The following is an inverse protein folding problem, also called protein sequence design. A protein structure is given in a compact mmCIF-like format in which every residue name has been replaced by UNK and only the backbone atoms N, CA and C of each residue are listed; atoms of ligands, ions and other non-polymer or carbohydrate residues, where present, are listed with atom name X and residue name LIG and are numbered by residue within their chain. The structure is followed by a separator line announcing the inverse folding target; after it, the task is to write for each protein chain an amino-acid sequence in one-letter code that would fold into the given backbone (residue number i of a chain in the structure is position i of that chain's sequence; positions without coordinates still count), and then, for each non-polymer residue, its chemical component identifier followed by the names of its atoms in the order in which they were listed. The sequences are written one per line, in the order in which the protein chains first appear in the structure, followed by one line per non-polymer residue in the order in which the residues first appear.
data_IF_071487188604
#
_entry.id   IF_071487188604
#
_cell.length_a   1.000
_cell.length_b   1.000
_cell.length_c   1.000
_cell.angle_alpha   90.00
_cell.angle_beta   90.00
_cell.angle_gamma   90.00
#
_symmetry.space_group_name_H-M   'P 1'
#
loop_
_entity.id
_entity.type
_entity.pdbx_description
1 polymer ?
#
# COMPACT_ATOMS: atom_id res chain seq x y z
N UNK A 1 -20.69 9.65 -3.82
CA UNK A 1 -19.46 8.32 -4.62
C UNK A 1 -18.85 7.86 -4.40
N UNK A 2 -18.72 6.67 -3.87
CA UNK A 2 -17.70 6.13 -3.07
C UNK A 2 -16.93 5.54 -4.39
N UNK A 3 -16.05 5.42 -4.93
CA UNK A 3 -15.58 4.83 -6.39
C UNK A 3 -15.26 3.83 -5.82
N UNK A 4 -15.38 2.54 -5.58
CA UNK A 4 -14.75 1.41 -5.17
C UNK A 4 -13.59 1.02 -6.12
N UNK A 5 -12.37 0.69 -5.36
CA UNK A 5 -11.28 0.01 -6.32
C UNK A 5 -11.62 -1.20 -6.69
N UNK A 6 -10.91 -1.19 -8.05
CA UNK A 6 -11.39 -2.26 -8.74
C UNK A 6 -11.17 -3.39 -7.83
N UNK A 7 -12.18 -4.41 -7.90
CA UNK A 7 -12.13 -5.76 -6.88
C UNK A 7 -10.63 -6.72 -7.72
N UNK A 8 -10.09 -7.22 -7.04
CA UNK A 8 -8.79 -8.19 -7.39
C UNK A 8 -9.62 -9.34 -8.51
N UNK A 9 -10.00 -9.49 -8.42
CA UNK A 9 -10.32 -10.59 -9.77
C UNK A 9 -10.74 -9.34 -10.90
N UNK A 10 -11.47 -8.36 -10.83
CA UNK A 10 -11.80 -7.49 -11.85
C UNK A 10 -10.37 -6.71 -12.56
N UNK A 11 -9.64 -6.38 -11.62
CA UNK A 11 -7.86 -6.60 -11.66
C UNK A 11 -7.46 -7.17 -12.76
N UNK A 12 -6.99 -8.77 -11.75
CA UNK A 12 -6.61 -9.81 -12.52
C UNK A 12 -7.62 -10.28 -13.80
N UNK A 13 -8.58 -10.37 -14.23
CA UNK A 13 -9.62 -10.35 -15.27
C UNK A 13 -8.58 -9.25 -16.76
N UNK A 14 -9.27 -8.49 -15.95
CA UNK A 14 -8.31 -7.44 -17.01
C UNK A 14 -6.93 -7.65 -17.69
N UNK A 15 -5.76 -8.25 -16.25
CA UNK A 15 -4.52 -8.32 -17.13
C UNK A 15 -4.62 -9.90 -17.74
N UNK A 16 -4.94 -10.72 -17.42
CA UNK A 16 -5.20 -12.00 -17.57
C UNK A 16 -5.38 -12.36 -19.54
N UNK A 17 -6.86 -11.42 -19.19
CA UNK A 17 -7.12 -11.21 -20.96
C UNK A 17 -6.01 -10.62 -21.74
N UNK A 18 -4.88 -10.43 -21.61
CA UNK A 18 -4.04 -9.41 -22.54
C UNK A 18 -3.15 -10.34 -22.69
N UNK A 19 -2.66 -10.42 -23.84
CA UNK A 19 -1.07 -11.47 -24.41
C UNK A 19 0.16 -10.28 -24.39
N UNK A 20 1.19 -10.70 -24.08
CA UNK A 20 2.21 -9.86 -23.26
C UNK A 20 2.86 -8.88 -24.85
N UNK A 21 1.85 -9.32 -25.51
CA UNK A 21 2.48 -7.55 -26.57
C UNK A 21 1.67 -6.92 -26.61
N UNK A 22 0.18 -6.90 -26.02
CA UNK A 22 -0.96 -5.86 -25.80
C UNK A 22 -0.12 -5.32 -24.51
N UNK A 23 0.07 -6.41 -23.04
CA UNK A 23 0.43 -5.89 -22.27
C UNK A 23 1.75 -4.64 -22.06
N UNK A 24 2.83 -5.32 -23.06
CA UNK A 24 3.65 -4.04 -23.46
C UNK A 24 3.51 -3.09 -24.01
N UNK A 25 2.57 -3.40 -24.93
CA UNK A 25 2.05 -2.14 -25.60
C UNK A 25 1.57 -0.30 -24.60
N UNK A 26 0.42 -1.00 -24.12
CA UNK A 26 -0.08 -0.43 -23.12
C UNK A 26 1.17 -0.26 -21.72
N UNK A 27 2.25 -0.59 -21.21
CA UNK A 27 3.20 -0.01 -20.43
C UNK A 27 3.96 0.99 -20.68
N UNK A 28 4.39 0.90 -22.25
CA UNK A 28 4.87 2.08 -23.16
C UNK A 28 4.56 3.63 -22.42
N UNK A 29 3.11 3.52 -22.00
CA UNK A 29 2.65 5.09 -21.76
C UNK A 29 3.25 5.32 -21.09
N UNK A 30 3.58 4.22 -19.46
CA UNK A 30 4.11 4.42 -18.23
C UNK A 30 5.81 4.51 -18.58
N UNK A 31 6.31 5.26 -17.37
CA UNK A 31 8.08 5.19 -16.58
C UNK A 31 7.91 4.29 -16.22
N UNK A 32 6.97 4.17 -14.82
CA UNK A 32 6.80 3.41 -13.70
C UNK A 32 5.52 2.46 -14.06
N UNK A 33 5.32 1.33 -13.73
CA UNK A 33 3.98 0.59 -14.56
C UNK A 33 3.35 -0.07 -13.18
N UNK A 34 4.07 0.27 -11.84
CA UNK A 34 3.43 0.01 -10.72
C UNK A 34 3.66 1.18 -9.79
N UNK A 35 2.95 2.04 -8.89
CA UNK A 35 3.17 2.75 -7.44
C UNK A 35 3.44 2.19 -6.10
N UNK A 36 4.35 2.26 -4.98
CA UNK A 36 4.39 1.81 -3.90
C UNK A 36 3.71 3.12 -2.83
N UNK A 37 3.18 2.81 -1.93
CA UNK A 37 2.76 3.90 -0.80
C UNK A 37 2.83 3.87 0.44
N UNK A 38 4.23 4.25 0.62
CA UNK A 38 4.43 3.82 2.38
C UNK A 38 3.72 5.71 2.93
N UNK A 39 3.25 5.69 4.04
CA UNK A 39 2.95 6.56 4.90
C UNK A 39 3.04 6.62 6.13
N UNK A 40 2.69 8.27 6.68
CA UNK A 40 2.25 8.63 7.79
C UNK A 40 1.23 8.32 8.38
N UNK A 41 0.64 8.08 9.48
CA UNK A 41 -0.73 8.18 9.69
C UNK A 41 -1.30 9.10 9.75
N UNK A 42 -2.54 9.40 9.29
CA UNK A 42 -2.54 10.88 8.47
C UNK A 42 -2.79 11.66 7.12
N UNK A 43 -1.52 10.99 6.88
CA UNK A 43 -0.69 11.41 5.80
C UNK A 43 -1.66 10.83 4.30
N UNK A 44 -2.78 10.91 4.10
CA UNK A 44 -3.78 10.67 3.92
C UNK A 44 -3.96 9.75 2.06
N UNK A 45 -3.00 8.69 2.44
CA UNK A 45 -2.76 7.69 1.48
C UNK A 45 -4.00 6.84 0.58
N UNK A 46 -4.63 6.78 1.00
CA UNK A 46 -5.97 6.19 0.60
C UNK A 46 -6.54 6.94 -0.45
N UNK A 47 -7.11 8.25 -0.01
CA UNK A 47 -7.84 9.49 -0.84
C UNK A 47 -6.49 10.06 -2.19
N UNK A 48 -5.72 9.80 -1.69
CA UNK A 48 -4.56 10.33 -2.65
C UNK A 48 -4.51 8.92 -4.01
N UNK A 49 -4.29 7.68 -3.53
CA UNK A 49 -4.38 6.89 -4.25
C UNK A 49 -5.44 6.40 -4.69
N UNK A 50 -6.48 6.68 -4.65
CA UNK A 50 -7.81 6.93 -5.12
C UNK A 50 -7.76 7.54 -6.50
N UNK A 51 -7.23 8.97 -6.06
CA UNK A 51 -7.25 10.10 -7.12
C UNK A 51 -6.28 9.46 -8.33
N UNK A 52 -4.72 8.95 -7.74
CA UNK A 52 -4.10 8.69 -8.53
C UNK A 52 -4.80 7.44 -9.26
N UNK A 53 -4.62 6.54 -8.66
CA UNK A 53 -6.03 5.52 -9.69
C UNK A 53 -6.71 5.84 -11.06
N UNK A 54 -7.36 6.97 -10.45
CA UNK A 54 -8.56 7.46 -11.31
C UNK A 54 -7.63 8.26 -12.66
N UNK A 55 -6.71 9.51 -12.23
CA UNK A 55 -6.22 9.93 -12.72
C UNK A 55 -5.41 8.82 -14.17
N UNK A 56 -4.08 7.92 -13.75
CA UNK A 56 -3.79 7.00 -14.54
C UNK A 56 -4.40 6.26 -15.37
N UNK A 57 -5.86 5.90 -14.54
CA UNK A 57 -6.64 5.06 -15.99
C UNK A 57 -7.49 5.26 -16.87
N UNK A 58 -7.16 7.33 -16.57
CA UNK A 58 -8.10 7.76 -17.17
C UNK A 58 -6.74 8.45 -19.01
N UNK A 59 -5.63 7.63 -18.48
CA UNK A 59 -4.27 8.03 -19.46
C UNK A 59 -4.39 7.16 -20.66
N UNK A 60 -5.60 6.14 -20.82
CA UNK A 60 -5.76 4.98 -21.83
C UNK A 60 -5.37 3.97 -21.85
N UNK A 61 -4.32 3.31 -21.00
CA UNK A 61 -3.00 2.62 -20.76
C UNK A 61 -4.23 1.43 -20.04
N UNK A 62 -5.33 1.45 -19.54
CA UNK A 62 -6.51 0.47 -19.13
C UNK A 62 -6.37 0.87 -17.66
N UNK A 63 -7.69 -0.15 -16.76
CA UNK A 63 -7.47 0.75 -14.84
C UNK A 63 -6.21 0.45 -14.39
N UNK A 64 -6.14 0.90 -13.44
CA UNK A 64 -5.48 1.23 -12.43
C UNK A 64 -5.69 0.80 -11.39
N UNK A 65 -5.61 -0.39 -10.66
CA UNK A 65 -5.94 -0.34 -8.82
C UNK A 65 -5.21 0.05 -7.97
N UNK A 66 -6.15 -0.30 -6.80
CA UNK A 66 -5.20 0.19 -5.57
C UNK A 66 -5.92 -0.64 -4.66
N UNK A 67 -4.45 -1.31 -3.61
CA UNK A 67 -4.43 -2.29 -3.11
C UNK A 67 -3.81 -1.38 -1.68
N UNK A 68 -4.94 -1.74 -0.67
CA UNK A 68 -4.58 -1.72 0.40
C UNK A 68 -4.87 -2.55 1.48
N UNK A 69 -5.19 -2.18 2.68
CA UNK A 69 -5.21 -3.34 4.17
C UNK A 69 -6.79 -4.57 3.31
N UNK A 70 -7.18 -4.00 2.62
CA UNK A 70 -7.73 -5.13 1.66
C UNK A 70 -7.29 -6.12 1.16
N UNK A 71 -5.50 -6.04 0.72
CA UNK A 71 -4.68 -6.58 -0.14
C UNK A 71 -4.98 -7.96 1.10
N UNK A 72 -4.63 -7.86 2.19
CA UNK A 72 -4.55 -9.15 3.59
C UNK A 72 -5.72 -10.08 3.21
N UNK A 73 -6.56 -9.11 3.09
CA UNK A 73 -8.04 -9.88 3.21
C UNK A 73 -7.94 -11.09 2.07
N UNK A 74 -7.82 -10.38 0.71
CA UNK A 74 -7.82 -11.08 -0.52
C UNK A 74 -6.58 -11.98 -0.39
N UNK A 75 -5.45 -12.29 -0.01
CA UNK A 75 -4.34 -12.96 -0.19
C UNK A 75 -5.49 -14.03 0.68
N UNK A 76 -5.43 -13.58 2.18
CA UNK A 76 -6.47 -15.10 2.87
C UNK A 76 -7.36 -15.41 2.36
N UNK A 77 -8.54 -15.02 1.35
CA UNK A 77 -9.80 -15.25 0.80
C UNK A 77 -8.99 -16.34 -0.33
N UNK A 78 -7.94 -15.78 -1.12
CA UNK A 78 -7.18 -16.65 -2.35
C UNK A 78 -6.81 -18.13 -1.85
N UNK A 79 -6.19 -18.05 -0.35
CA UNK A 79 -5.51 -19.12 0.25
C UNK A 79 -6.38 -19.95 1.15
N UNK A 80 -8.02 -19.69 1.09
CA UNK A 80 -8.94 -20.68 1.96
C UNK A 80 -8.27 -20.49 3.39
N UNK A 81 -8.05 -19.17 3.56
CA UNK A 81 -7.73 -18.84 5.18
C UNK A 81 -8.56 -18.35 5.87
N UNK A 82 -8.92 -18.77 7.34
CA UNK A 82 -10.32 -17.61 7.36
C UNK A 82 -10.40 -16.11 7.45
N UNK A 83 -10.90 -15.53 7.25
CA UNK A 83 -11.16 -14.21 7.35
C UNK A 83 -11.02 -13.47 9.09
N UNK A 84 -10.88 -14.55 9.71
CA UNK A 84 -10.98 -14.39 11.18
C UNK A 84 -9.34 -14.21 11.39
N UNK A 85 -8.59 -14.50 10.98
CA UNK A 85 -6.68 -14.35 10.84
C UNK A 85 -6.63 -12.77 10.56
N UNK A 86 -7.42 -12.00 9.56
CA UNK A 86 -6.99 -10.68 9.09
C UNK A 86 -7.15 -10.15 10.34
N UNK A 87 -7.83 -10.22 11.50
CA UNK A 87 -7.36 -9.59 12.66
C UNK A 87 -6.05 -9.79 13.43
N UNK A 88 -5.47 -10.21 12.75
CA UNK A 88 -4.13 -10.67 13.49
C UNK A 88 -2.49 -10.31 12.35
N UNK A 89 -3.04 -9.76 11.35
CA UNK A 89 -2.43 -9.01 10.38
C UNK A 89 -2.85 -7.28 10.53
N UNK A 90 -2.97 -6.65 11.36
CA UNK A 90 -3.09 -5.28 11.37
C UNK A 90 -1.48 -4.40 11.66
N UNK A 91 -1.19 -3.67 10.77
CA UNK A 91 0.35 -3.18 10.87
C UNK A 91 0.42 -2.69 12.77
N UNK A 92 -0.27 -2.97 13.60
CA UNK A 92 -0.47 -2.67 15.16
C UNK A 92 -0.08 -3.44 16.02
N UNK A 93 -0.14 -4.95 15.74
CA UNK A 93 0.00 -5.77 16.36
C UNK A 93 2.19 -6.40 16.62
N UNK A 94 2.42 -6.20 17.88
CA UNK A 94 3.87 -6.84 17.99
C UNK A 94 3.89 -8.34 17.94
N UNK A 95 3.95 -9.52 16.80
CA UNK A 95 3.57 -10.66 16.93
C UNK A 95 4.60 -11.84 17.47
N UNK A 96 5.36 -11.24 17.99
CA UNK A 96 6.72 -12.45 18.49
C UNK A 96 6.78 -13.52 19.12
N UNK A 97 5.59 -13.50 19.94
CA UNK A 97 4.94 -14.10 21.19
C UNK A 97 3.74 -14.95 20.87
N UNK A 98 2.93 -14.45 20.36
CA UNK A 98 1.48 -15.40 19.85
C UNK A 98 1.78 -16.52 19.02
N UNK A 99 2.96 -16.18 17.75
CA UNK A 99 3.27 -17.22 17.06
C UNK A 99 3.51 -18.84 16.97
N UNK A 100 4.58 -18.75 18.21
CA UNK A 100 4.90 -19.92 18.14
C UNK A 100 3.78 -20.65 18.87
N UNK A 101 2.98 -20.19 20.19
CA UNK A 101 2.03 -21.10 20.73
C UNK A 101 0.54 -21.33 19.42
N UNK A 102 0.65 -20.16 18.57
CA UNK A 102 -0.17 -20.68 17.59
C UNK A 102 0.13 -22.03 16.27
N UNK A 103 1.20 -21.61 16.16
CA UNK A 103 1.99 -22.31 15.76
C UNK A 103 1.81 -24.02 15.68
N UNK A 104 1.86 -24.09 17.39
CA UNK A 104 2.23 -25.59 17.90
C UNK A 104 0.65 -26.31 18.16
N UNK A 105 0.09 -25.00 18.14
CA UNK A 105 -1.82 -25.74 18.35
C UNK A 105 -2.26 -25.78 16.82
N UNK A 106 -1.53 -25.57 15.31
CA UNK A 106 -2.13 -25.75 14.55
C UNK A 106 -3.33 -24.88 14.02
N UNK A 107 -3.68 -23.64 14.83
CA UNK A 107 -4.58 -23.24 14.69
C UNK A 107 -4.89 -21.80 13.18
N UNK A 108 -3.14 -21.03 13.39
CA UNK A 108 -2.99 -20.09 12.63
C UNK A 108 -1.86 -19.95 11.75
N UNK A 109 -1.24 -20.14 10.42
CA UNK A 109 -0.14 -20.05 9.82
C UNK A 109 0.57 -18.90 10.60
N UNK A 110 2.03 -19.08 10.74
CA UNK A 110 3.55 -18.14 10.82
C UNK A 110 3.09 -17.10 10.82
N UNK A 111 3.47 -15.63 11.38
CA UNK A 111 3.35 -14.56 11.18
C UNK A 111 4.78 -14.49 9.52
N UNK A 112 5.70 -15.24 9.70
CA UNK A 112 6.37 -15.53 8.61
C UNK A 112 5.81 -15.94 7.70
N UNK A 113 5.16 -16.65 7.32
CA UNK A 113 3.94 -18.09 6.29
C UNK A 113 3.61 -16.48 5.38
N UNK A 114 2.72 -15.54 6.38
CA UNK A 114 1.79 -14.54 6.02
C UNK A 114 2.73 -13.14 5.51
N UNK A 115 3.27 -13.12 5.75
CA UNK A 115 4.46 -11.93 5.56
C UNK A 115 5.06 -12.67 4.09
N UNK A 116 5.73 -13.89 3.58
CA UNK A 116 5.96 -14.59 2.82
C UNK A 116 4.56 -13.93 1.50
N UNK A 117 3.95 -14.66 2.23
CA UNK A 117 2.48 -14.53 0.98
C UNK A 117 2.31 -13.10 0.63
N UNK A 118 2.38 -12.55 1.71
CA UNK A 118 2.22 -10.87 1.33
C UNK A 118 3.11 -10.59 0.06
N UNK A 119 4.74 -10.73 0.64
CA UNK A 119 5.60 -10.12 -0.15
C UNK A 119 5.26 -10.71 -1.48
N UNK A 120 5.03 -12.34 -1.50
CA UNK A 120 4.89 -12.40 -2.80
C UNK A 120 4.13 -11.98 -3.92
N UNK A 121 2.61 -11.79 -2.96
CA UNK A 121 1.62 -11.15 -4.05
C UNK A 121 1.85 -9.60 -4.46
N UNK A 122 2.75 -8.21 -3.36
CA UNK A 122 2.92 -7.77 -3.56
C UNK A 122 3.66 -7.84 -4.74
N UNK A 123 4.98 -7.90 -5.29
CA UNK A 123 5.74 -8.38 -6.15
C UNK A 123 5.21 -8.50 -7.56
N UNK A 124 4.20 -9.84 -7.12
CA UNK A 124 3.55 -10.16 -8.98
C UNK A 124 2.18 -9.06 -8.93
N UNK A 125 1.74 -8.23 -8.52
CA UNK A 125 1.19 -6.78 -8.81
C UNK A 125 2.12 -6.33 -9.25
N UNK A 126 2.90 -5.95 -8.48
CA UNK A 126 3.97 -4.73 -9.21
C UNK A 126 4.75 -5.68 -10.47
N UNK A 127 4.63 -6.38 -10.51
CA UNK A 127 4.93 -7.17 -12.20
C UNK A 127 4.04 -6.75 -12.80
N UNK A 128 2.93 -7.67 -12.51
CA UNK A 128 2.06 -7.51 -14.05
C UNK A 128 1.88 -5.75 -13.76
N UNK A 129 1.90 -4.82 -13.08
CA UNK A 129 1.88 -4.02 -13.12
C UNK A 129 0.39 -3.04 -13.25
N UNK A 130 0.17 -1.85 -13.39
CA UNK A 130 -0.92 -0.65 -13.43
C UNK A 130 -1.39 -0.96 -11.80
N UNK A 131 -0.85 -1.00 -10.52
CA UNK A 131 -1.15 -1.28 -9.34
C UNK A 131 -0.48 -0.20 -8.31
N UNK A 132 -1.23 0.06 -7.42
CA UNK A 132 -0.72 1.15 -6.31
C UNK A 132 -1.19 0.62 -5.18
N UNK A 133 -0.16 0.27 -4.47
CA UNK A 133 -0.01 -0.79 -3.41
C UNK A 133 0.21 0.20 -1.93
N UNK A 134 -0.35 0.10 -1.23
CA UNK A 134 -0.14 1.12 -0.08
C UNK A 134 0.22 -0.03 1.17
N UNK A 135 1.29 0.56 1.83
CA UNK A 135 1.71 -0.27 3.06
C UNK A 135 2.68 -1.55 2.40
N UNK A 136 2.36 -2.46 3.87
CA UNK A 136 2.71 -3.79 3.74
C UNK A 136 4.51 -3.93 3.72
N UNK A 137 5.33 -2.86 3.83
CA UNK A 137 6.57 -2.57 3.13
C UNK A 137 7.26 -2.81 1.69
N UNK A 138 5.33 -2.47 0.97
CA UNK A 138 5.80 -2.09 -0.60
C UNK A 138 7.34 -2.16 -1.11
N UNK A 139 7.70 -0.72 -0.70
CA UNK A 139 8.83 0.01 -1.16
C UNK A 139 9.73 -0.85 -1.04
N UNK A 140 9.98 -2.02 0.01
CA UNK A 140 11.52 -2.66 0.75
C UNK A 140 11.05 -4.19 -0.76
N UNK A 141 10.29 -4.94 -0.45
CA UNK A 141 9.76 -6.09 -1.63
C UNK A 141 10.22 -5.37 -2.93
N UNK A 142 9.92 -4.27 -3.32
CA UNK A 142 9.99 -3.86 -5.06
C UNK A 142 10.98 -3.03 -4.75
N UNK A 143 12.27 -2.99 -3.96
CA UNK A 143 13.30 -2.03 -3.83
C UNK A 143 13.85 -2.23 -5.23
N UNK A 144 14.26 -3.41 -5.67
CA UNK A 144 15.25 -3.87 -7.07
C UNK A 144 14.39 -3.70 -8.16
N UNK A 145 13.17 -3.29 -8.34
CA UNK A 145 12.08 -3.84 -9.50
C UNK A 145 12.15 -1.72 -10.10
N UNK A 146 13.18 -1.89 -11.29
CA UNK A 146 12.75 -1.22 -12.26
C UNK A 146 11.94 0.17 -13.04
N UNK A 147 10.49 -0.85 -12.89
CA UNK A 147 9.47 -0.50 -13.01
C UNK A 147 8.53 -0.30 -11.70
N UNK A 148 8.79 0.28 -11.01
CA UNK A 148 8.11 0.77 -9.48
C UNK A 148 8.53 1.71 -9.07
N UNK A 149 7.66 2.76 -9.05
CA UNK A 149 7.74 4.19 -8.60
C UNK A 149 7.44 3.91 -7.09
N UNK A 150 8.72 3.94 -5.95
CA UNK A 150 8.25 3.97 -4.40
C UNK A 150 8.02 5.32 -3.81
N UNK A 151 6.97 6.04 -3.33
CA UNK A 151 6.00 6.75 -3.14
C UNK A 151 6.52 7.42 -1.73
N UNK A 152 6.63 7.88 -0.82
CA UNK A 152 6.54 8.18 0.87
C UNK A 152 5.79 9.40 1.25
N UNK A 153 4.77 9.23 1.67
CA UNK A 153 3.52 10.37 2.15
C UNK A 153 4.21 10.61 3.68
N UNK A 154 4.32 12.02 3.75
CA UNK A 154 4.81 12.32 5.40
C UNK A 154 4.06 13.48 5.19
N UNK A 155 3.57 13.79 6.51
CA UNK A 155 2.99 15.21 6.81
C UNK A 155 3.32 15.98 8.48
N UNK A 156 3.04 17.32 8.77
CA UNK A 156 3.47 17.70 10.56
C UNK A 156 2.01 16.58 10.96
N UNK A 157 2.74 16.31 11.98
CA UNK A 157 2.23 15.92 13.29
C UNK A 157 0.79 16.17 13.75
N UNK A 158 0.53 17.84 13.12
CA UNK A 158 -0.54 18.53 14.09
C UNK A 158 -1.87 18.67 12.98
N UNK A 159 -1.07 18.40 11.75
CA UNK A 159 -2.50 18.52 10.70
C UNK A 159 -2.29 16.88 9.96
N UNK A 160 -1.78 15.85 10.34
CA UNK A 160 -2.15 14.90 10.52
C UNK A 160 -3.06 14.11 11.67
N UNK A 161 -2.79 14.59 12.78
CA UNK A 161 -3.96 14.37 14.16
C UNK A 161 -5.39 14.97 13.30
N UNK A 162 -5.12 15.89 13.38
CA UNK A 162 -6.50 17.25 12.84
C UNK A 162 -7.37 16.52 11.32
N UNK A 163 -6.35 15.90 10.39
CA UNK A 163 -7.26 14.82 9.28
C UNK A 163 -7.50 13.63 10.42
N UNK A 164 -6.68 12.96 11.24
CA UNK A 164 -7.44 11.62 11.61
C UNK A 164 -8.61 11.59 12.89
N UNK A 165 -8.79 13.19 13.75
CA UNK A 165 -9.89 13.55 14.49
C UNK A 165 -11.26 13.33 13.57
N UNK A 166 -10.97 14.40 12.22
CA UNK A 166 -12.37 14.64 10.96
C UNK A 166 -12.77 12.74 11.17
N UNK A 167 -12.06 12.02 10.67
CA UNK A 167 -12.59 10.97 9.73
C UNK A 167 -12.75 9.60 10.83
N UNK A 168 -12.57 9.55 12.17
CA UNK A 168 -12.58 8.90 13.25
C UNK A 168 -13.84 9.59 14.41
N UNK A 169 -13.66 10.82 14.41
CA UNK A 169 -15.39 11.30 15.30
C UNK A 169 -14.27 11.61 16.34
N UNK A 170 -13.26 11.14 16.61
CA UNK A 170 -12.62 11.42 17.98
C UNK A 170 -11.70 12.59 18.49
N UNK A 171 -11.75 12.83 20.00
CA UNK A 171 -11.15 13.81 20.22
C UNK A 171 -9.66 14.00 19.91
N UNK A 172 -9.12 14.92 20.17
CA UNK A 172 -7.44 15.66 19.67
C UNK A 172 -6.72 14.70 20.98
N UNK A 173 -6.64 14.32 21.76
CA UNK A 173 -5.67 12.98 22.81
C UNK A 173 -6.18 11.57 22.14
N UNK A 174 -7.21 11.13 21.99
CA UNK A 174 -7.13 9.98 21.32
C UNK A 174 -6.67 10.22 19.80
N UNK A 175 -6.76 10.81 18.78
CA UNK A 175 -6.20 10.96 17.51
C UNK A 175 -4.65 11.10 17.43
N UNK A 176 -3.96 12.08 18.52
CA UNK A 176 -2.97 11.79 18.33
C UNK A 176 -2.01 10.27 18.91
N UNK A 177 -2.84 9.87 19.94
CA UNK A 177 -2.51 8.52 20.50
C UNK A 177 -2.42 7.46 19.79
N UNK A 178 -3.47 7.81 18.77
CA UNK A 178 -3.58 6.64 17.62
C UNK A 178 -2.64 6.88 16.38
N UNK A 179 -2.14 8.30 16.40
CA UNK A 179 -1.20 8.20 15.10
C UNK A 179 0.02 7.53 15.62
N UNK A 180 0.61 8.11 16.60
CA UNK A 180 1.45 7.55 17.47
C UNK A 180 1.73 6.16 17.87
N UNK A 181 0.49 5.39 18.10
CA UNK A 181 0.77 4.19 17.79
C UNK A 181 0.86 3.62 16.57
N UNK A 182 0.25 3.91 15.63
CA UNK A 182 -0.17 3.45 14.27
C UNK A 182 1.83 3.75 13.35
N UNK A 183 2.42 4.50 13.29
CA UNK A 183 3.70 5.58 13.15
C UNK A 183 4.62 4.63 13.81
N UNK A 184 4.62 4.12 14.94
CA UNK A 184 5.63 2.81 15.96
C UNK A 184 5.34 1.81 14.87
N UNK A 185 4.17 1.43 14.92
CA UNK A 185 3.92 -0.28 14.82
C UNK A 185 4.22 -0.31 13.23
N UNK A 186 3.87 0.78 12.27
CA UNK A 186 4.93 0.87 10.97
C UNK A 186 6.39 0.91 10.47
N UNK A 187 7.05 1.40 11.42
CA UNK A 187 8.16 1.47 11.83
C UNK A 187 8.73 -0.32 12.33
N UNK A 188 8.43 -0.29 13.22
CA UNK A 188 8.36 -2.22 14.10
C UNK A 188 8.44 -2.68 13.06
N UNK A 189 7.33 -2.90 11.84
CA UNK A 189 6.90 -3.64 10.55
C UNK A 189 8.35 -3.50 10.07
N UNK A 190 8.77 -2.49 9.55
CA UNK A 190 9.56 -2.57 8.40
C UNK A 190 11.16 -2.80 8.90
N UNK A 191 11.22 -2.06 10.46
CA UNK A 191 12.68 -2.99 10.93
C UNK A 191 12.80 -4.44 11.07
N UNK A 192 11.38 -4.99 11.50
CA UNK A 192 11.84 -6.45 11.80
C UNK A 192 11.38 -6.87 10.50
N UNK A 193 10.66 -6.87 9.12
CA UNK A 193 10.63 -7.98 8.05
C UNK A 193 11.95 -7.50 7.26
N UNK A 194 12.51 -6.03 7.25
CA UNK A 194 13.57 -6.04 6.28
C UNK A 194 14.74 -4.76 6.98
N UNK A 195 15.02 -4.90 7.89
CA UNK A 195 15.90 -4.26 8.89
C UNK A 195 16.38 -2.64 8.56
N UNK A 196 14.97 -2.06 7.91
CA UNK A 196 15.50 -1.28 7.38
C UNK A 196 14.25 -0.27 8.40
N UNK A 197 15.34 1.42 8.29
CA UNK A 197 14.09 2.46 8.56
C UNK A 197 13.11 3.26 7.88
N UNK A 198 11.79 2.95 8.23
CA UNK A 198 10.90 3.54 7.30
C UNK A 198 11.06 4.80 7.11
N UNK A 199 11.74 5.63 7.95
CA UNK A 199 12.08 7.07 7.54
C UNK A 199 12.96 7.48 6.69
N UNK A 200 14.13 6.18 6.38
CA UNK A 200 15.42 6.21 5.43
C UNK A 200 14.83 7.11 4.17
N UNK A 201 15.03 8.31 3.77
CA UNK A 201 14.49 8.51 2.70
C UNK A 201 15.27 8.04 1.20
N UNK A 202 16.28 8.06 1.54
CA UNK A 202 17.03 7.03 -0.23
C UNK A 202 16.43 5.50 -0.48
N UNK A 203 15.34 5.14 0.32
CA UNK A 203 14.27 3.66 0.43
C UNK A 203 13.39 4.17 -0.46
N UNK A 204 13.13 5.60 -1.04
CA UNK A 204 12.19 5.96 -1.85
C UNK A 204 12.69 6.85 -3.17
N UNK A 205 11.81 6.86 -4.18
CA UNK A 205 11.97 7.59 -4.85
C UNK A 205 11.50 9.30 -4.84
N UNK A 206 10.43 9.17 -4.21
CA UNK A 206 9.89 10.31 -3.81
C UNK A 206 9.05 10.76 -2.68
N UNK A 207 9.61 11.41 -1.35
CA UNK A 207 9.16 11.61 -0.34
C UNK A 207 8.38 13.49 -0.90
N UNK A 208 7.42 12.68 -0.32
CA UNK A 208 6.06 14.03 -0.42
C UNK A 208 5.63 14.94 0.91
N UNK A 209 5.59 15.88 1.33
CA UNK A 209 4.68 16.59 1.96
C UNK A 209 3.38 16.43 1.63
N UNK A 210 2.43 16.25 2.68
CA UNK A 210 1.21 16.47 1.78
C UNK A 210 0.68 17.91 2.43
N UNK A 211 1.19 18.52 3.51
CA UNK A 211 0.75 19.41 4.56
C UNK A 211 -0.32 20.81 3.79
N UNK A 212 0.28 21.39 2.35
CA UNK A 212 -0.14 21.98 1.73
C UNK A 212 -0.84 21.67 0.43
N UNK A 213 -0.96 20.34 0.23
CA UNK A 213 -1.23 19.59 -1.16
C UNK A 213 -3.00 19.23 -0.72
N UNK A 214 -3.72 18.94 -1.83
CA UNK A 214 -4.91 18.39 -2.12
C UNK A 214 -4.40 17.29 -2.32
N UNK A 215 -5.65 16.30 -2.18
CA UNK A 215 -5.47 14.85 -2.44
C UNK A 215 -4.85 15.12 -4.21
N UNK A 216 -5.83 15.72 -5.11
CA UNK A 216 -5.65 15.70 -6.30
C UNK A 216 -4.28 16.58 -6.26
N UNK A 217 -3.91 17.53 -5.97
CA UNK A 217 -2.82 18.00 -6.13
C UNK A 217 -1.15 16.87 -6.19
N UNK A 218 -1.36 16.29 -5.02
CA UNK A 218 -0.55 15.28 -4.65
C UNK A 218 -0.91 14.05 -5.72
N UNK A 219 -1.81 13.46 -5.56
CA UNK A 219 -1.79 12.45 -6.93
C UNK A 219 -1.80 13.09 -8.27
N UNK A 220 -1.51 14.16 -8.63
CA UNK A 220 -1.30 14.75 -9.95
C UNK A 220 0.17 15.36 -9.86
N UNK A 221 0.66 15.33 -8.86
CA UNK A 221 2.39 15.38 -8.61
C UNK A 221 3.31 13.88 -8.89
N UNK A 222 2.40 12.70 -8.31
CA UNK A 222 2.86 11.37 -8.41
C UNK A 222 2.58 11.08 -9.90
N UNK A 223 1.51 11.15 -10.57
CA UNK A 223 1.00 11.03 -12.16
C UNK A 223 1.96 11.40 -13.07
N UNK A 224 2.16 12.78 -12.77
CA UNK A 224 3.19 13.25 -13.54
C UNK A 224 4.62 11.89 -13.83
N UNK A 225 5.05 11.90 -12.76
CA UNK A 225 6.27 11.56 -13.05
C UNK A 225 5.99 9.44 -13.51
N UNK A 226 4.81 8.88 -13.12
CA UNK A 226 4.76 7.65 -13.92
C UNK A 226 4.65 7.61 -15.38
N UNK A 227 3.59 8.56 -15.52
CA UNK A 227 3.43 8.62 -17.47
C UNK A 227 4.92 9.57 -17.89
N UNK A 228 5.00 9.01 -18.88
CA UNK A 228 6.02 9.12 -20.16
C UNK A 228 5.85 10.08 -20.34
N UNK A 229 6.30 11.70 -20.42
CA UNK A 229 6.50 13.01 -21.63
C UNK A 229 6.56 12.42 -23.08
#
# INVERSE_FOLDING_TARGET
MAITALPLEAYLSSQFGMTAAQRAAQNRLYRWTAVTISRQCGARAIPIGQRLAERLSATGGGPWALFDDNLVRQILADHDLPQRLARFMPEDVPSLVDDALCELLGVHPSDWTLFQHTADTIYRLATLGRAIIVGRGGHRVTSGMANVLNVRLVGALDRRVAYMQRIRGTGDAEARTHVHKTDRARRRYVMAHFDSDIDNPLDYDVVLNTDNLTDEEAARAIASMVVRE
#
